data_IF_091682851033
#
_entry.id   IF_091682851033
#
_cell.length_a   1.000
_cell.length_b   1.000
_cell.length_c   1.000
_cell.angle_alpha   90.00
_cell.angle_beta   90.00
_cell.angle_gamma   90.00
#
_symmetry.space_group_name_H-M   'P 1'
#
loop_
_entity.id
_entity.type
_entity.pdbx_description
1 polymer ?
#
# COMPACT_ATOMS: atom_id res chain seq x y z
N UNK A 1 -17.39 7.19 40.77
CA UNK A 1 -17.49 6.19 40.17
C UNK A 1 -17.38 6.56 38.39
N UNK A 2 -16.21 7.85 37.91
CA UNK A 2 -16.09 8.31 36.74
C UNK A 2 -14.49 8.31 36.36
N UNK A 3 -14.24 7.03 36.61
CA UNK A 3 -12.61 6.91 36.14
C UNK A 3 -12.73 5.73 35.18
N UNK A 4 -13.77 4.60 35.03
CA UNK A 4 -13.86 4.06 34.30
C UNK A 4 -14.23 3.92 32.79
N UNK A 5 -15.11 5.32 32.42
CA UNK A 5 -15.62 5.69 31.13
C UNK A 5 -14.46 6.49 30.63
N UNK A 6 -13.71 7.01 31.25
CA UNK A 6 -12.01 7.48 30.60
C UNK A 6 -10.87 6.75 30.22
N UNK A 7 -10.93 5.61 30.75
CA UNK A 7 -10.06 4.56 30.63
C UNK A 7 -10.57 4.24 29.21
N UNK A 8 -11.96 3.86 29.17
CA UNK A 8 -12.48 3.20 28.03
C UNK A 8 -12.65 3.79 26.75
N UNK A 9 -12.43 5.15 26.67
CA UNK A 9 -12.41 6.09 25.70
C UNK A 9 -10.82 6.27 25.06
N UNK A 10 -9.90 5.81 26.30
CA UNK A 10 -8.51 6.26 25.70
C UNK A 10 -8.10 4.91 24.96
N UNK A 11 -8.71 3.80 25.44
CA UNK A 11 -8.46 2.52 25.14
C UNK A 11 -9.19 2.34 22.97
N UNK A 12 -10.27 3.03 22.61
CA UNK A 12 -11.08 3.36 21.73
C UNK A 12 -10.07 4.12 20.48
N UNK A 13 -9.62 5.46 21.54
CA UNK A 13 -8.89 6.52 20.49
C UNK A 13 -7.27 5.83 20.22
N UNK A 14 -6.89 4.89 20.93
CA UNK A 14 -5.63 4.21 20.63
C UNK A 14 -6.02 2.94 19.40
N UNK A 15 -7.13 2.27 19.56
CA UNK A 15 -7.47 1.90 18.51
C UNK A 15 -7.35 2.43 17.48
N UNK A 16 -8.82 3.95 17.42
CA UNK A 16 -8.47 4.70 16.17
C UNK A 16 -7.40 5.08 15.41
N UNK A 17 -5.89 5.46 16.34
CA UNK A 17 -4.73 6.30 15.99
C UNK A 17 -3.94 4.85 15.11
N UNK A 18 -4.80 3.57 15.65
CA UNK A 18 -4.10 2.34 14.70
C UNK A 18 -4.81 2.67 13.47
N UNK A 19 -5.80 2.78 13.62
CA UNK A 19 -6.64 2.85 12.37
C UNK A 19 -6.67 4.17 11.62
N UNK A 20 -5.60 5.30 11.16
CA UNK A 20 -5.60 6.36 10.64
C UNK A 20 -4.94 6.03 9.40
N UNK A 21 -5.62 5.69 8.43
CA UNK A 21 -5.15 5.67 6.57
C UNK A 21 -4.26 6.86 6.32
N UNK A 22 -3.86 7.85 6.71
CA UNK A 22 -3.37 8.60 6.57
C UNK A 22 -2.21 8.97 7.07
N UNK A 23 -2.00 8.59 8.12
CA UNK A 23 -0.57 8.55 8.97
C UNK A 23 0.00 7.45 8.43
N UNK A 24 -0.96 6.35 7.67
CA UNK A 24 0.26 5.11 6.68
C UNK A 24 0.66 5.83 5.10
N UNK A 25 -0.08 6.61 4.67
CA UNK A 25 0.56 7.39 3.66
C UNK A 25 2.12 7.96 4.03
N UNK A 26 1.57 8.90 5.24
CA UNK A 26 2.54 9.93 5.52
C UNK A 26 3.82 8.93 6.23
N UNK A 27 4.09 7.89 6.10
CA UNK A 27 5.38 7.13 6.39
C UNK A 27 5.95 6.31 4.93
N UNK A 28 5.27 6.94 3.99
CA UNK A 28 5.90 6.36 2.59
C UNK A 28 5.41 5.33 1.88
N UNK A 29 4.37 4.95 2.39
CA UNK A 29 2.70 3.58 1.29
C UNK A 29 1.99 4.47 0.63
N UNK A 30 1.23 3.59 -0.20
CA UNK A 30 0.75 4.14 -0.97
C UNK A 30 -0.71 3.65 -0.98
N UNK A 31 -1.84 3.91 -1.81
CA UNK A 31 -3.42 3.23 -1.65
C UNK A 31 -3.01 2.39 -3.60
N UNK A 32 -3.15 1.45 -4.22
CA UNK A 32 -3.12 1.08 -5.26
C UNK A 32 -4.52 0.93 -5.75
N UNK A 33 -5.24 0.97 -6.93
CA UNK A 33 -6.46 1.04 -7.22
C UNK A 33 -6.66 0.37 -8.45
N UNK A 34 -7.06 -0.58 -9.21
CA UNK A 34 -7.14 -1.04 -10.43
C UNK A 34 -7.89 0.12 -11.59
N UNK A 35 -8.03 -0.42 -12.56
CA UNK A 35 -8.80 0.42 -13.71
C UNK A 35 -10.05 0.85 -13.50
N UNK A 36 -10.71 0.12 -12.90
CA UNK A 36 -12.24 -0.01 -12.25
C UNK A 36 -11.92 0.57 -10.80
N UNK A 37 -11.21 0.96 -10.63
CA UNK A 37 -11.45 2.12 -8.92
C UNK A 37 -11.09 0.93 -8.00
N UNK A 38 -10.68 -0.25 -7.75
CA UNK A 38 -10.89 -0.77 -6.90
C UNK A 38 -9.72 -1.41 -6.07
N UNK A 39 -9.63 -1.34 -4.65
CA UNK A 39 -8.17 -1.39 -4.28
C UNK A 39 -8.03 -2.55 -4.42
N UNK A 40 -6.68 -2.49 -5.01
CA UNK A 40 -5.80 -3.60 -5.07
C UNK A 40 -5.05 -4.31 -3.72
N UNK A 41 -5.21 -5.19 -3.49
CA UNK A 41 -4.89 -5.97 -2.18
C UNK A 41 -3.72 -7.02 -2.73
N UNK A 42 -4.30 -8.04 -3.29
CA UNK A 42 -3.78 -8.96 -4.05
C UNK A 42 -3.02 -8.51 -5.20
N UNK A 43 -1.69 -9.16 -5.31
CA UNK A 43 -0.78 -9.09 -6.84
C UNK A 43 -1.25 -9.94 -7.56
N UNK A 44 -2.26 -11.23 -7.24
CA UNK A 44 -2.33 -12.24 -8.27
C UNK A 44 -3.82 -11.79 -9.01
N UNK A 45 -4.77 -10.68 -8.26
CA UNK A 45 -5.57 -10.03 -8.76
C UNK A 45 -5.52 -8.96 -9.72
N UNK A 46 -4.35 -8.62 -9.88
CA UNK A 46 -3.51 -8.15 -11.13
C UNK A 46 -2.91 -8.99 -12.75
N UNK A 47 -3.09 -8.34 -13.70
CA UNK A 47 -2.11 -9.22 -14.43
C UNK A 47 -0.97 -7.95 -15.26
N UNK A 48 -0.09 -8.54 -15.71
CA UNK A 48 0.68 -7.55 -16.68
C UNK A 48 0.54 -7.06 -17.54
N UNK A 49 0.78 -5.66 -17.64
CA UNK A 49 0.16 -4.56 -18.40
C UNK A 49 -1.13 -3.69 -17.80
N UNK A 50 -1.60 -4.83 -16.71
CA UNK A 50 -2.83 -4.07 -15.82
C UNK A 50 -2.86 -2.01 -15.76
N UNK A 51 -3.50 -1.73 -16.28
CA UNK A 51 -3.15 -0.02 -15.60
C UNK A 51 -4.09 0.07 -14.39
N UNK A 52 -3.08 0.78 -13.45
CA UNK A 52 -3.31 0.91 -12.08
C UNK A 52 -2.97 2.57 -11.58
N UNK A 53 -3.83 3.22 -10.38
CA UNK A 53 -3.86 4.67 -10.27
C UNK A 53 -2.94 4.33 -8.75
N UNK A 54 -1.77 4.88 -8.25
CA UNK A 54 -1.39 5.32 -7.31
C UNK A 54 -1.60 6.63 -6.69
N UNK A 55 -2.21 6.22 -5.18
CA UNK A 55 -2.49 7.71 -4.15
C UNK A 55 -0.92 7.29 -3.22
N UNK A 56 -0.72 8.60 -3.28
CA UNK A 56 0.43 9.36 -2.35
C UNK A 56 0.38 10.24 -1.20
N UNK A 57 0.85 9.77 -0.30
CA UNK A 57 0.99 11.10 0.71
C UNK A 57 0.40 12.56 -0.29
N UNK A 58 0.93 13.15 -1.54
CA UNK A 58 0.85 13.87 -2.10
C UNK A 58 1.49 13.61 -3.39
N UNK A 59 -0.29 13.83 -4.09
CA UNK A 59 -0.33 13.75 -5.30
C UNK A 59 -0.87 12.22 -5.45
N UNK A 60 -1.07 12.04 -6.57
CA UNK A 60 -1.38 10.61 -7.53
C UNK A 60 -1.06 10.63 -9.00
N UNK A 61 -0.93 9.44 -9.36
CA UNK A 61 -0.11 9.24 -10.80
C UNK A 61 -0.51 7.76 -11.13
N UNK A 62 -0.45 7.86 -12.54
CA UNK A 62 -0.97 6.22 -13.30
C UNK A 62 0.48 5.60 -13.44
N UNK A 63 0.33 4.11 -13.30
CA UNK A 63 1.13 3.26 -13.35
C UNK A 63 0.63 2.20 -14.26
N UNK A 64 1.62 1.18 -15.00
CA UNK A 64 1.54 -0.20 -15.76
C UNK A 64 2.15 -1.10 -14.99
N UNK A 65 1.59 -2.34 -14.80
CA UNK A 65 2.29 -3.33 -14.27
C UNK A 65 3.34 -4.06 -14.90
N UNK A 66 4.33 -3.91 -14.77
CA UNK A 66 5.27 -4.60 -15.56
C UNK A 66 5.89 -6.19 -15.28
N UNK A 67 5.70 -6.37 -13.82
CA UNK A 67 5.64 -7.74 -13.21
C UNK A 67 5.13 -7.76 -11.96
N UNK A 68 4.90 -9.03 -11.82
CA UNK A 68 3.90 -9.47 -10.31
C UNK A 68 5.04 -10.65 -9.84
N UNK A 69 5.36 -10.19 -8.43
CA UNK A 69 6.43 -11.16 -7.10
C UNK A 69 5.14 -11.85 -6.04
N UNK A 70 5.47 -13.22 -6.27
CA UNK A 70 4.99 -13.65 -5.00
C UNK A 70 4.77 -13.40 -3.73
N UNK A 71 3.97 -13.53 -2.58
CA UNK A 71 4.37 -13.47 -1.75
C UNK A 71 6.09 -13.25 -0.85
N UNK A 72 6.17 -12.70 -0.03
CA UNK A 72 7.56 -12.41 0.80
C UNK A 72 7.47 -13.48 1.79
N UNK A 73 8.15 -14.86 1.79
CA UNK A 73 8.35 -15.43 2.58
C UNK A 73 9.84 -15.08 3.43
N UNK A 74 9.91 -14.08 4.33
CA UNK A 74 11.26 -13.43 5.29
C UNK A 74 11.58 -12.18 5.21
N UNK A 75 11.48 -11.72 6.75
CA UNK A 75 11.86 -11.06 7.55
C UNK A 75 13.25 -10.07 6.66
N UNK A 76 13.69 -10.06 6.43
CA UNK A 76 15.22 -9.29 5.71
C UNK A 76 15.25 -8.94 3.91
N UNK A 77 14.28 -10.05 3.30
CA UNK A 77 14.56 -9.71 1.93
C UNK A 77 13.68 -8.28 1.09
N UNK A 78 14.60 -7.68 -0.06
CA UNK A 78 13.84 -6.23 -0.16
C UNK A 78 12.88 -6.83 -0.62
N UNK A 79 11.56 -6.10 -0.61
CA UNK A 79 10.53 -5.64 -1.11
C UNK A 79 10.73 -5.86 -2.50
N UNK A 80 11.48 -5.39 -3.41
CA UNK A 80 12.12 -5.57 -4.39
C UNK A 80 13.24 -5.48 -4.88
N UNK A 81 13.79 -6.78 -5.30
CA UNK A 81 15.23 -6.81 -5.37
C UNK A 81 15.59 -5.59 -6.75
N UNK A 82 16.94 -5.09 -6.52
CA UNK A 82 17.80 -4.46 -6.82
C UNK A 82 17.90 -4.36 -8.02
N UNK A 83 17.95 -3.58 -9.00
CA UNK A 83 17.80 -3.70 -10.58
C UNK A 83 16.66 -4.19 -11.49
N UNK A 84 15.47 -4.80 -10.63
CA UNK A 84 14.11 -5.20 -11.21
C UNK A 84 13.54 -4.08 -11.67
N UNK A 85 13.59 -3.07 -11.27
CA UNK A 85 13.09 -1.98 -12.13
C UNK A 85 13.83 -1.04 -13.15
N UNK A 86 14.76 -1.19 -12.77
CA UNK A 86 15.43 -0.23 -13.91
C UNK A 86 15.83 -1.40 -15.43
N UNK A 87 15.26 -2.43 -15.47
CA UNK A 87 15.51 -3.39 -16.77
C UNK A 87 14.06 -3.21 -17.90
N UNK A 88 13.31 -2.53 -17.23
CA UNK A 88 12.12 -2.51 -17.85
C UNK A 88 11.56 -1.32 -18.90
N UNK A 89 12.55 -0.56 -18.45
CA UNK A 89 13.02 1.10 -19.40
C UNK A 89 13.84 0.52 -20.81
N UNK A 90 13.85 -0.13 -21.55
CA UNK A 90 14.72 -0.52 -22.80
C UNK A 90 13.89 -0.96 -23.72
N UNK A 91 12.95 -1.31 -24.42
CA UNK A 91 12.05 -1.90 -25.61
C UNK A 91 11.38 -0.90 -25.85
N UNK A 92 11.50 0.19 -27.12
CA UNK A 92 11.06 0.81 -28.63
C UNK A 92 11.87 0.59 -29.15
#
# INVERSE_FOLDING_TARGET
MQHGRRANLDRLATGLTHLNPQAVLARGYSVVTSAQGEIVRDARSLEPSARIAVLLHRGRLEAEVTALFEDHEGPDRPLVPPGAIASSAGRE
#
